data_IF_564121069056
#
_entry.id   IF_564121069056
#
_cell.length_a   1.000
_cell.length_b   1.000
_cell.length_c   1.000
_cell.angle_alpha   90.00
_cell.angle_beta   90.00
_cell.angle_gamma   90.00
#
_symmetry.space_group_name_H-M   'P 1'
#
loop_
_entity.id
_entity.type
_entity.pdbx_description
1 polymer ?
#
# COMPACT_ATOMS: atom_id res chain seq x y z
N UNK A 1 2.21 -7.54 0.03
CA UNK A 1 1.93 -7.13 -1.75
C UNK A 1 0.59 -7.67 -1.65
N UNK A 2 -0.18 -7.30 -2.43
CA UNK A 2 -1.33 -7.47 -3.23
C UNK A 2 -1.91 -7.91 -4.11
N UNK A 3 -1.93 -8.84 -5.00
CA UNK A 3 -2.24 -9.78 -6.42
C UNK A 3 -3.87 -9.22 -6.48
N UNK A 4 -4.02 -8.77 -7.50
CA UNK A 4 -5.76 -8.19 -7.62
C UNK A 4 -6.32 -9.10 -9.30
N UNK A 5 -7.39 -9.60 -9.18
CA UNK A 5 -8.08 -9.48 -10.26
C UNK A 5 -7.59 -8.65 -12.14
N UNK A 6 -7.67 -9.17 -13.07
CA UNK A 6 -7.64 -8.57 -13.77
C UNK A 6 -8.73 -7.84 -14.23
N UNK A 7 -9.62 -7.87 -13.71
CA UNK A 7 -10.97 -7.15 -14.14
C UNK A 7 -10.71 -6.04 -13.33
N UNK A 8 -10.37 -6.12 -11.54
CA UNK A 8 -10.27 -5.63 -10.91
C UNK A 8 -9.03 -4.51 -11.17
N UNK A 9 -8.07 -4.70 -11.73
CA UNK A 9 -7.03 -4.27 -12.30
C UNK A 9 -7.64 -3.53 -13.47
N UNK A 10 -7.92 -3.40 -14.22
CA UNK A 10 -8.58 -2.60 -15.50
C UNK A 10 -9.67 -1.51 -15.02
N UNK A 11 -10.58 -1.81 -14.26
CA UNK A 11 -10.95 -0.69 -13.25
C UNK A 11 -10.25 0.76 -12.57
N UNK A 12 -9.32 -0.14 -12.05
CA UNK A 12 -8.27 0.36 -11.24
C UNK A 12 -7.26 1.09 -11.82
N UNK A 13 -6.73 0.95 -13.16
CA UNK A 13 -5.92 1.47 -14.24
C UNK A 13 -7.23 2.86 -15.06
N UNK A 14 -8.03 2.47 -15.51
CA UNK A 14 -9.42 3.26 -16.31
C UNK A 14 -8.98 4.65 -15.20
N UNK A 15 -9.62 4.66 -13.95
CA UNK A 15 -9.88 5.31 -13.01
C UNK A 15 -8.17 6.27 -12.34
N UNK A 16 -7.08 5.89 -13.03
CA UNK A 16 -5.97 6.70 -12.39
C UNK A 16 -5.67 8.50 -12.32
N UNK A 17 -5.22 8.94 -11.69
CA UNK A 17 -5.01 10.35 -11.64
C UNK A 17 -3.92 10.82 -12.25
N UNK A 18 -3.97 11.60 -13.35
CA UNK A 18 -2.84 11.61 -14.60
C UNK A 18 -2.02 12.33 -13.70
N UNK A 19 -0.47 12.21 -13.62
CA UNK A 19 0.47 12.22 -13.24
C UNK A 19 0.83 13.60 -11.79
N UNK A 20 1.77 13.34 -11.33
CA UNK A 20 1.19 14.50 -9.80
C UNK A 20 2.27 15.87 -9.95
N UNK A 21 2.03 17.08 -10.42
CA UNK A 21 2.33 18.21 -10.72
C UNK A 21 3.51 17.48 -9.30
N UNK A 22 4.63 18.09 -9.66
CA UNK A 22 5.33 17.61 -8.64
C UNK A 22 6.07 19.26 -8.07
N UNK A 23 5.79 19.32 -6.81
CA UNK A 23 5.85 20.84 -6.35
C UNK A 23 6.93 20.77 -5.09
N UNK A 24 7.50 21.27 -5.20
CA UNK A 24 8.32 21.78 -3.96
C UNK A 24 8.13 22.00 -3.09
N UNK A 25 8.33 21.66 -1.49
CA UNK A 25 7.97 22.65 -0.53
C UNK A 25 9.17 23.28 0.23
N UNK A 26 8.63 24.38 0.65
CA UNK A 26 10.01 25.64 0.85
C UNK A 26 10.85 24.71 2.14
N UNK A 27 10.58 23.77 2.66
CA UNK A 27 10.82 22.86 4.05
C UNK A 27 10.55 21.99 4.27
N UNK A 28 11.10 21.44 5.50
CA UNK A 28 11.12 20.04 5.67
C UNK A 28 9.64 19.78 6.60
N UNK A 29 8.86 20.96 7.21
CA UNK A 29 7.97 21.27 8.13
C UNK A 29 6.67 21.25 7.13
N UNK A 30 7.12 22.19 6.43
CA UNK A 30 5.27 22.12 4.91
C UNK A 30 5.47 20.91 4.44
N UNK A 31 6.38 20.65 3.89
CA UNK A 31 6.71 19.06 3.24
C UNK A 31 5.78 18.04 4.41
N UNK A 32 6.21 17.91 5.34
CA UNK A 32 5.49 16.69 6.01
C UNK A 32 4.18 16.72 6.90
N UNK A 33 3.54 18.15 6.63
CA UNK A 33 2.20 18.59 6.89
C UNK A 33 1.50 18.69 5.55
N UNK A 34 1.89 18.26 4.83
CA UNK A 34 1.35 17.88 3.17
C UNK A 34 1.10 16.99 2.99
N UNK A 35 2.30 16.02 3.35
CA UNK A 35 2.57 14.24 3.29
C UNK A 35 0.48 13.42 3.66
N UNK A 36 0.11 12.55 2.76
CA UNK A 36 -0.70 11.78 2.77
C UNK A 36 -0.48 10.36 2.69
N UNK A 37 -1.03 9.31 3.60
CA UNK A 37 -1.09 8.53 3.29
C UNK A 37 -1.67 8.40 1.47
N UNK A 38 -1.60 6.94 0.58
CA UNK A 38 -2.35 6.39 -0.25
C UNK A 38 -2.76 5.11 -0.16
N UNK A 39 -4.04 4.82 0.04
CA UNK A 39 -4.92 5.09 0.27
C UNK A 39 -4.94 6.06 1.78
N UNK A 40 -5.66 7.18 1.52
CA UNK A 40 -6.08 7.80 3.36
C UNK A 40 -6.64 6.78 4.24
N UNK A 41 -5.86 6.99 4.87
CA UNK A 41 -6.63 6.95 6.27
C UNK A 41 -5.86 7.24 7.69
N UNK A 42 -6.32 7.01 8.21
CA UNK A 42 -6.21 7.36 9.69
C UNK A 42 -4.55 6.68 10.19
N UNK A 43 -4.04 7.49 11.08
CA UNK A 43 -2.28 7.02 11.50
C UNK A 43 -2.42 7.43 13.01
N UNK A 44 -1.21 7.17 13.71
CA UNK A 44 -0.83 7.72 15.33
C UNK A 44 -0.04 8.95 14.64
N UNK A 45 -0.34 9.77 14.81
CA UNK A 45 0.55 11.28 14.74
C UNK A 45 1.92 10.92 14.35
N UNK A 46 2.91 10.25 15.39
CA UNK A 46 4.11 10.01 15.23
C UNK A 46 4.76 9.22 14.48
N UNK A 47 3.92 8.21 13.70
CA UNK A 47 3.73 7.24 12.74
C UNK A 47 4.38 7.67 11.55
N UNK A 48 2.91 8.48 11.43
CA UNK A 48 2.86 9.23 9.99
C UNK A 48 4.06 10.36 9.94
N UNK A 49 4.39 11.22 11.18
CA UNK A 49 5.45 12.19 10.53
C UNK A 49 6.71 11.30 10.63
N UNK A 50 7.06 10.32 11.17
CA UNK A 50 8.26 9.19 10.58
C UNK A 50 8.15 8.56 9.38
N UNK A 51 7.02 8.71 8.73
CA UNK A 51 7.16 8.31 7.24
C UNK A 51 7.45 9.17 6.83
N UNK A 52 6.43 10.69 6.97
CA UNK A 52 6.64 11.42 6.27
C UNK A 52 8.25 12.04 5.89
N UNK A 53 9.01 12.29 7.39
CA UNK A 53 10.24 13.23 7.24
C UNK A 53 11.00 12.02 6.38
N UNK A 54 10.83 10.82 6.47
CA UNK A 54 11.54 9.72 5.66
C UNK A 54 11.23 10.20 4.14
N UNK A 55 10.07 10.49 3.85
CA UNK A 55 9.37 9.95 2.18
C UNK A 55 10.16 11.43 1.13
N UNK A 56 10.85 12.26 2.13
CA UNK A 56 11.14 14.03 1.18
C UNK A 56 12.90 13.40 1.34
N UNK A 57 13.16 14.69 0.05
CA UNK A 57 14.69 14.53 -0.17
C UNK A 57 14.88 16.25 -0.22
N UNK A 58 15.71 16.69 0.11
CA UNK A 58 16.08 18.03 -0.14
C UNK A 58 16.77 18.17 -1.06
N UNK A 59 16.36 19.46 -1.82
CA UNK A 59 17.36 19.85 -3.15
C UNK A 59 17.47 21.28 -3.17
N UNK A 60 18.19 21.75 -4.41
CA UNK A 60 18.56 23.28 -4.42
C UNK A 60 17.95 23.73 -3.88
N UNK A 61 16.05 23.98 -4.37
CA UNK A 61 15.35 24.26 -4.72
C UNK A 61 14.34 24.21 -3.79
N UNK A 62 14.06 23.50 -2.37
CA UNK A 62 13.16 22.81 -2.08
C UNK A 62 13.36 21.61 -1.55
N UNK A 63 11.96 21.20 -0.60
CA UNK A 63 11.97 19.85 -0.44
C UNK A 63 10.90 18.92 -1.07
N UNK A 64 11.27 17.91 -1.84
CA UNK A 64 10.82 16.69 -2.31
C UNK A 64 10.33 15.30 -2.04
N UNK A 65 9.07 14.96 -2.44
CA UNK A 65 8.79 13.51 -2.25
C UNK A 65 10.00 12.67 -3.33
N UNK A 66 10.11 11.59 -2.58
CA UNK A 66 11.09 10.63 -3.02
C UNK A 66 10.94 9.78 -4.63
N UNK A 67 9.64 9.68 -4.27
CA UNK A 67 8.29 8.80 -5.00
C UNK A 67 8.88 9.72 -6.35
N UNK A 68 8.85 8.73 -7.31
CA UNK A 68 8.78 9.18 -9.16
C UNK A 68 7.76 9.36 -9.43
N UNK A 69 7.53 11.04 -10.23
CA UNK A 69 5.91 11.23 -10.58
C UNK A 69 5.96 10.67 -11.71
N UNK A 70 6.91 10.25 -12.58
CA UNK A 70 6.28 9.44 -13.37
C UNK A 70 5.52 7.85 -13.55
N UNK A 71 5.49 7.25 -12.14
CA UNK A 71 5.15 5.92 -11.62
C UNK A 71 3.92 6.08 -12.63
N UNK A 72 2.78 6.61 -12.10
CA UNK A 72 1.45 6.81 -12.26
C UNK A 72 1.57 6.59 -14.18
N UNK A 73 2.34 7.00 -14.57
CA UNK A 73 2.38 6.62 -16.46
C UNK A 73 2.73 5.83 -16.85
N UNK A 74 3.73 4.87 -16.41
CA UNK A 74 4.45 4.13 -16.55
C UNK A 74 4.07 2.65 -16.22
N UNK A 75 3.57 2.97 -15.08
CA UNK A 75 3.09 1.88 -14.52
C UNK A 75 2.10 0.36 -15.25
N UNK A 76 2.75 -0.38 -15.24
CA UNK A 76 1.58 -1.73 -15.88
C UNK A 76 1.05 -2.61 -15.00
N UNK A 77 0.17 -2.60 -14.65
CA UNK A 77 -0.56 -3.37 -14.07
C UNK A 77 -0.14 -5.38 -14.77
N UNK A 78 0.96 -5.96 -14.21
CA UNK A 78 1.61 -7.16 -14.53
C UNK A 78 0.60 -8.44 -13.56
N UNK A 79 -0.36 -9.13 -14.28
CA UNK A 79 -0.39 -10.18 -13.47
C UNK A 79 0.61 -10.93 -12.47
N UNK A 80 0.64 -10.89 -11.87
CA UNK A 80 1.31 -11.67 -11.06
C UNK A 80 0.78 -13.07 -10.40
N UNK A 81 -0.45 -13.37 -11.38
CA UNK A 81 -1.01 -15.15 -11.31
C UNK A 81 0.39 -15.99 -10.73
N UNK A 82 0.83 -16.06 -12.16
CA UNK A 82 1.98 -16.96 -12.51
C UNK A 82 3.66 -16.87 -11.67
N UNK A 83 3.45 -16.05 -11.20
CA UNK A 83 4.84 -15.75 -9.73
C UNK A 83 4.34 -16.40 -8.60
N UNK A 84 3.15 -15.81 -8.27
CA UNK A 84 2.50 -16.59 -7.41
C UNK A 84 2.35 -18.14 -7.07
N UNK A 85 2.07 -18.69 -8.23
CA UNK A 85 1.53 -19.76 -8.43
C UNK A 85 2.85 -20.90 -8.55
N UNK A 86 3.88 -19.79 -8.87
CA UNK A 86 5.55 -20.98 -8.96
C UNK A 86 5.47 -20.59 -7.75
N UNK A 87 5.40 -19.58 -6.66
CA UNK A 87 6.36 -20.19 -5.42
C UNK A 87 6.14 -21.29 -4.65
N UNK A 88 7.88 -21.65 -4.36
CA UNK A 88 7.95 -22.19 -3.60
C UNK A 88 8.59 -22.47 -1.86
N UNK A 89 7.51 -21.85 -1.40
CA UNK A 89 7.29 -21.18 -0.01
C UNK A 89 6.02 -21.18 0.57
N UNK A 90 5.96 -21.63 1.85
CA UNK A 90 4.42 -21.27 2.92
C UNK A 90 4.53 -19.63 2.63
N UNK A 91 3.12 -19.18 2.37
CA UNK A 91 2.75 -17.95 2.34
C UNK A 91 1.89 -17.29 3.18
N UNK A 92 1.91 -16.59 4.25
CA UNK A 92 0.71 -16.47 5.07
C UNK A 92 0.21 -14.53 4.59
N UNK A 93 -1.30 -15.00 4.35
CA UNK A 93 -1.69 -13.36 3.99
C UNK A 93 -2.16 -12.48 5.24
N UNK A 94 -2.02 -11.31 5.21
CA UNK A 94 -2.69 -10.47 6.28
C UNK A 94 -2.67 -9.43 5.75
N UNK A 95 -4.15 -9.25 5.96
CA UNK A 95 -5.22 -7.67 5.87
C UNK A 95 -5.83 -6.90 6.63
N UNK A 96 -5.98 -6.27 6.79
CA UNK A 96 -6.56 -5.14 7.73
C UNK A 96 -8.13 -5.33 7.11
N UNK A 97 -9.23 -5.48 8.05
CA UNK A 97 -10.14 -6.22 8.31
C UNK A 97 -10.98 -4.80 7.68
N UNK A 98 -10.77 -3.77 7.28
CA UNK A 98 -11.45 -2.25 7.11
C UNK A 98 -10.90 -1.50 6.08
N UNK A 99 -10.07 -2.57 5.17
CA UNK A 99 -9.04 -2.30 3.95
C UNK A 99 -9.91 -2.08 3.06
N UNK A 100 -10.00 -0.80 1.97
CA UNK A 100 -10.81 -0.22 0.95
C UNK A 100 -10.22 -1.07 -0.39
N UNK A 101 -9.21 -1.38 0.10
CA UNK A 101 -8.89 -2.22 -1.47
C UNK A 101 -8.76 -3.85 -1.34
N UNK A 102 -8.76 -4.50 0.03
CA UNK A 102 -8.94 -5.60 0.01
C UNK A 102 -10.47 -5.74 -0.05
N UNK A 103 -11.04 -6.42 -1.08
CA UNK A 103 -12.50 -6.47 -1.26
C UNK A 103 -12.90 -7.63 -1.18
N UNK A 104 -13.74 -8.33 -0.88
CA UNK A 104 -13.88 -9.91 -0.52
C UNK A 104 -13.58 -10.98 -2.36
N UNK A 105 -13.74 -9.86 -3.37
CA UNK A 105 -13.32 -10.54 -4.70
C UNK A 105 -11.42 -10.46 -5.08
N UNK A 106 -11.07 -9.49 -3.73
CA UNK A 106 -9.65 -9.74 -4.05
C UNK A 106 -9.12 -10.51 -2.82
N UNK A 107 -9.80 -11.17 -2.16
CA UNK A 107 -9.34 -11.95 -1.02
C UNK A 107 -9.29 -12.97 -1.32
N UNK A 108 -10.65 -13.45 -2.33
CA UNK A 108 -11.45 -15.05 -3.31
C UNK A 108 -10.35 -15.24 -4.15
N UNK A 109 -9.31 -14.12 -4.66
CA UNK A 109 -8.82 -14.24 -5.84
C UNK A 109 -6.95 -14.49 -5.28
N UNK A 110 -6.69 -13.70 -4.06
CA UNK A 110 -5.42 -14.22 -3.43
C UNK A 110 -5.26 -15.61 -3.07
N UNK A 111 -6.51 -16.02 -2.24
CA UNK A 111 -6.56 -17.63 -1.93
C UNK A 111 -6.52 -18.97 -2.82
N UNK A 112 -6.93 -18.20 -3.79
CA UNK A 112 -6.94 -19.30 -5.17
C UNK A 112 -5.43 -19.05 -5.50
N UNK A 113 -5.12 -17.95 -5.93
CA UNK A 113 -3.28 -17.89 -6.83
C UNK A 113 -2.72 -18.14 -5.52
N UNK A 114 -2.57 -17.65 -4.52
CA UNK A 114 -1.71 -18.54 -3.21
C UNK A 114 -1.46 -20.05 -2.83
N UNK A 115 -2.65 -20.34 -3.33
CA UNK A 115 -2.90 -22.07 -2.77
C UNK A 115 -3.23 -21.63 -1.42
N UNK A 116 -3.98 -20.52 -0.71
CA UNK A 116 -4.06 -20.57 1.28
C UNK A 116 -5.14 -21.22 1.49
N UNK A 117 -4.73 -21.71 2.62
CA UNK A 117 -5.76 -22.60 3.51
C UNK A 117 -6.17 -21.39 4.06
N UNK A 118 -7.09 -22.05 5.32
CA UNK A 118 -8.06 -20.79 5.68
C UNK A 118 -7.27 -20.50 7.11
N UNK A 119 -6.11 -20.96 7.45
CA UNK A 119 -5.02 -20.61 8.47
C UNK A 119 -3.96 -19.64 8.54
N UNK A 120 -3.76 -19.64 7.02
CA UNK A 120 -2.84 -19.00 6.33
C UNK A 120 -3.23 -17.47 6.12
N UNK A 121 -4.63 -17.02 6.30
CA UNK A 121 -5.39 -16.11 6.20
C UNK A 121 -5.87 -14.97 7.15
N UNK A 122 -5.19 -14.14 7.27
CA UNK A 122 -5.15 -13.65 9.11
C UNK A 122 -5.62 -11.74 8.36
N UNK A 123 -6.73 -11.54 9.37
CA UNK A 123 -7.41 -10.50 9.28
C UNK A 123 -6.96 -10.10 10.60
N UNK A 124 -6.33 -8.49 10.44
CA UNK A 124 -6.25 -7.84 11.67
C UNK A 124 -7.47 -7.24 11.84
N UNK A 125 -9.07 -7.33 12.76
CA UNK A 125 -10.02 -6.33 13.52
C UNK A 125 -9.53 -5.38 13.36
N UNK A 126 -10.84 -4.50 12.54
CA UNK A 126 -10.63 -2.59 12.76
C UNK A 126 -9.35 -2.01 11.73
N UNK A 127 -8.38 -2.64 11.36
CA UNK A 127 -7.64 -2.24 10.56
C UNK A 127 -7.61 -1.98 9.22
N UNK A 128 -7.21 -0.82 8.69
CA UNK A 128 -7.76 -0.20 7.47
C UNK A 128 -5.87 -0.70 6.26
N UNK A 129 -6.39 -0.33 5.07
CA UNK A 129 -5.30 -1.09 4.43
C UNK A 129 -3.48 -0.91 4.94
N UNK A 130 -2.83 0.22 5.31
CA UNK A 130 -1.64 -0.01 5.96
C UNK A 130 -1.21 0.01 7.15
N UNK A 131 -2.22 -1.81 7.68
CA UNK A 131 -2.26 -2.11 8.81
C UNK A 131 -0.93 -2.15 9.49
N UNK A 132 0.25 -2.21 9.37
CA UNK A 132 1.49 -2.23 10.20
C UNK A 132 1.81 -0.62 10.80
N UNK A 133 1.05 0.45 9.88
CA UNK A 133 1.27 1.51 9.97
C UNK A 133 -0.10 2.41 11.51
N UNK A 134 -1.01 1.59 11.09
CA UNK A 134 -2.24 1.63 11.83
C UNK A 134 -2.28 1.36 13.05
N UNK A 135 -1.98 -0.08 12.77
CA UNK A 135 -1.95 -1.12 14.02
C UNK A 135 -0.71 -1.82 14.37
N UNK A 136 0.54 -0.93 14.89
CA UNK A 136 1.96 -1.54 14.61
C UNK A 136 1.98 -2.59 15.88
N UNK A 137 1.04 -2.05 16.90
CA UNK A 137 1.53 -3.20 18.32
C UNK A 137 1.21 -4.50 17.75
N UNK A 138 -0.38 -4.65 17.41
CA UNK A 138 -1.45 -5.53 17.06
C UNK A 138 -1.11 -6.47 15.70
N UNK A 139 0.19 -5.91 14.66
CA UNK A 139 0.37 -6.28 13.57
C UNK A 139 1.80 -7.21 14.09
N UNK A 140 2.49 -6.59 14.91
CA UNK A 140 3.69 -7.18 15.72
C UNK A 140 3.32 -8.53 16.34
N UNK A 141 2.42 -8.39 16.69
CA UNK A 141 1.59 -10.04 17.83
C UNK A 141 1.42 -10.55 16.96
N UNK A 142 0.82 -10.38 15.69
CA UNK A 142 0.42 -11.13 15.11
C UNK A 142 1.01 -11.92 14.00
N UNK A 143 2.55 -11.14 13.90
CA UNK A 143 3.49 -12.06 13.13
C UNK A 143 4.67 -12.62 14.35
N UNK A 144 4.91 -12.85 15.60
CA UNK A 144 5.15 -13.75 16.13
C UNK A 144 4.81 -15.40 16.14
#
# INVERSE_FOLDING_TARGET
MIVIPPNVAERMSSNRPSARLVVASPDLETAVARFRLTPSQPCKDYVLRHVAENSYTEKSDGWYLKSDPTIPNTYKYNDLHDAFTKMNCSLDYVYGQVSQLVTQEVLEYMTYVGNLDEKNIHSLAGAMHHLFLDMPEEFTELMK
#
